data_IF_059509321516
#
_entry.id   IF_059509321516
#
_cell.length_a   1.000
_cell.length_b   1.000
_cell.length_c   1.000
_cell.angle_alpha   90.00
_cell.angle_beta   90.00
_cell.angle_gamma   90.00
#
_symmetry.space_group_name_H-M   'P 1'
#
loop_
_entity.id
_entity.type
_entity.pdbx_description
1 polymer ?
#
# COMPACT_ATOMS: atom_id res chain seq x y z
N UNK A 1 -27.97 -32.10 3.12
CA UNK A 1 -28.75 -30.68 2.37
C UNK A 1 -28.01 -29.61 3.58
N UNK A 2 -27.49 -29.64 4.78
CA UNK A 2 -27.06 -28.48 4.85
C UNK A 2 -25.26 -28.57 5.11
N UNK A 3 -24.73 -29.35 4.59
CA UNK A 3 -23.42 -29.30 3.90
C UNK A 3 -23.33 -29.09 2.29
N UNK A 4 -24.20 -28.75 1.75
CA UNK A 4 -23.91 -27.95 0.58
C UNK A 4 -24.65 -26.91 0.86
N UNK A 5 -25.33 -25.83 1.89
CA UNK A 5 -25.41 -24.94 1.74
C UNK A 5 -24.06 -23.97 2.34
N UNK A 6 -23.22 -24.80 3.19
CA UNK A 6 -22.38 -23.98 3.53
C UNK A 6 -21.26 -23.98 2.53
N UNK A 7 -20.87 -24.66 1.65
CA UNK A 7 -19.84 -25.15 0.55
C UNK A 7 -20.32 -23.81 -0.76
N UNK A 8 -21.83 -23.59 -0.90
CA UNK A 8 -22.46 -22.18 -1.65
C UNK A 8 -22.35 -21.31 -0.83
N UNK A 9 -22.18 -21.13 0.65
CA UNK A 9 -21.77 -19.60 0.92
C UNK A 9 -20.50 -19.56 1.02
N UNK A 10 -19.60 -20.75 1.25
CA UNK A 10 -18.05 -20.09 0.76
C UNK A 10 -17.66 -19.57 -0.77
N UNK A 11 -18.32 -20.04 -1.32
CA UNK A 11 -17.95 -19.54 -3.36
C UNK A 11 -18.55 -18.01 -3.00
N UNK A 12 -19.34 -17.51 -2.28
CA UNK A 12 -19.85 -16.15 -2.58
C UNK A 12 -19.06 -15.26 -1.52
N UNK A 13 -17.75 -15.83 -0.97
CA UNK A 13 -17.06 -14.63 -0.15
C UNK A 13 -16.21 -14.44 -0.59
N UNK A 14 -15.88 -14.73 -2.14
CA UNK A 14 -14.87 -14.03 -2.94
C UNK A 14 -14.92 -12.82 -3.71
N UNK A 15 -14.65 -11.51 -3.06
CA UNK A 15 -15.17 -10.34 -3.94
C UNK A 15 -14.12 -10.83 -4.58
N UNK A 16 -14.25 -10.29 -6.32
CA UNK A 16 -13.18 -10.16 -7.26
C UNK A 16 -12.32 -9.94 -7.28
N UNK A 17 -11.09 -10.98 -7.11
CA UNK A 17 -10.01 -11.15 -7.43
C UNK A 17 -9.54 -10.72 -9.12
N UNK A 18 -9.88 -9.74 -9.07
CA UNK A 18 -9.85 -8.86 -10.59
C UNK A 18 -8.08 -9.56 -10.99
N UNK A 19 -7.87 -10.43 -11.69
CA UNK A 19 -6.72 -11.21 -12.09
C UNK A 19 -6.05 -10.48 -13.07
N UNK A 20 -5.72 -9.25 -12.54
CA UNK A 20 -4.60 -8.37 -13.21
C UNK A 20 -3.11 -9.70 -13.08
N UNK A 21 -3.02 -10.06 -14.32
CA UNK A 21 -1.68 -11.47 -14.24
C UNK A 21 -0.67 -11.09 -13.09
N UNK A 22 -1.06 -12.29 -12.32
CA UNK A 22 -1.45 -12.20 -11.03
C UNK A 22 0.29 -11.79 -10.07
N UNK A 23 1.04 -11.16 -11.22
CA UNK A 23 2.47 -10.36 -10.25
C UNK A 23 2.70 -9.16 -9.83
N UNK A 24 1.31 -8.36 -9.98
CA UNK A 24 1.21 -7.35 -9.34
C UNK A 24 0.04 -7.30 -8.47
N UNK A 25 0.61 -6.96 -7.28
CA UNK A 25 -1.35 -6.30 -6.03
C UNK A 25 -0.85 -4.99 -6.01
N UNK A 26 -2.19 -4.70 -5.73
CA UNK A 26 -2.45 -3.35 -5.61
C UNK A 26 -3.35 -2.85 -4.15
N UNK A 27 -2.72 -2.18 -3.11
CA UNK A 27 -3.56 -1.91 -1.71
C UNK A 27 -3.41 -0.24 -1.83
N UNK A 28 -4.92 -0.05 -1.84
CA UNK A 28 -5.29 1.53 -1.61
C UNK A 28 -4.71 1.54 -0.46
N UNK A 29 -3.97 3.25 0.24
CA UNK A 29 -3.50 3.26 0.84
C UNK A 29 -5.54 4.61 1.40
N UNK A 30 -6.07 3.94 2.35
CA UNK A 30 -6.72 5.20 2.87
C UNK A 30 -6.36 6.57 2.74
N UNK A 31 -6.74 7.80 2.75
CA UNK A 31 -6.92 8.73 3.45
C UNK A 31 -8.02 8.62 4.52
N UNK A 32 -6.92 9.03 5.79
CA UNK A 32 -7.98 9.60 6.83
C UNK A 32 -8.78 10.78 6.81
N UNK A 33 -8.70 11.62 6.11
CA UNK A 33 -9.29 12.94 5.66
C UNK A 33 -10.07 13.63 4.78
N UNK A 34 -10.57 12.28 3.45
CA UNK A 34 -11.79 12.45 2.52
C UNK A 34 -11.05 13.20 1.73
N UNK A 35 -10.53 14.02 1.73
CA UNK A 35 -9.89 15.07 0.88
C UNK A 35 -8.40 14.97 0.29
N UNK A 36 -7.88 14.50 -0.28
CA UNK A 36 -6.50 14.39 -0.87
C UNK A 36 -5.62 12.70 -1.38
N UNK A 37 -5.54 12.99 -2.26
CA UNK A 37 -4.97 12.42 -2.99
C UNK A 37 -4.80 10.57 -2.80
N UNK A 38 -5.79 9.83 -3.75
CA UNK A 38 -5.83 8.54 -3.87
C UNK A 38 -4.53 7.85 -4.09
N UNK A 39 -3.84 7.07 -2.79
CA UNK A 39 -2.61 6.13 -2.80
C UNK A 39 -2.91 5.04 -3.06
N UNK A 40 -1.92 4.70 -4.11
CA UNK A 40 -2.14 3.11 -4.31
C UNK A 40 -0.57 2.29 -3.84
N UNK A 41 -0.36 1.73 -3.20
CA UNK A 41 1.05 0.65 -3.16
C UNK A 41 0.82 -0.40 -4.19
N UNK A 42 1.66 -0.91 -4.79
CA UNK A 42 1.99 -1.64 -5.73
C UNK A 42 3.06 -2.44 -5.52
N UNK A 43 2.81 -3.63 -5.38
CA UNK A 43 3.88 -4.62 -4.93
C UNK A 43 4.06 -5.42 -6.43
N UNK A 44 5.17 -5.73 -7.24
CA UNK A 44 5.49 -6.93 -7.56
C UNK A 44 5.88 -8.22 -6.61
N UNK A 45 5.02 -9.29 -6.81
CA UNK A 45 4.91 -10.47 -5.86
C UNK A 45 5.85 -11.54 -6.40
N UNK A 46 6.61 -11.37 -7.76
CA UNK A 46 7.86 -11.84 -8.01
C UNK A 46 8.87 -11.78 -7.67
N UNK A 47 9.19 -10.20 -8.06
CA UNK A 47 10.34 -9.45 -7.45
C UNK A 47 10.78 -9.28 -6.65
N UNK A 48 9.76 -8.56 -6.14
CA UNK A 48 9.54 -7.46 -4.34
C UNK A 48 9.29 -6.73 -4.58
N UNK A 49 9.49 -5.63 -6.42
CA UNK A 49 9.59 -4.34 -6.60
C UNK A 49 8.54 -3.48 -5.97
N UNK A 50 8.72 -2.50 -5.48
CA UNK A 50 7.27 -1.67 -4.41
C UNK A 50 7.28 -0.16 -5.12
N UNK A 51 6.02 0.29 -5.66
CA UNK A 51 5.76 1.70 -6.44
C UNK A 51 5.05 1.68 -5.40
N UNK A 52 4.55 3.05 -5.09
CA UNK A 52 3.69 3.97 -4.37
C UNK A 52 3.37 4.86 -5.86
N UNK A 53 2.16 5.05 -6.09
CA UNK A 53 1.00 5.53 -6.76
C UNK A 53 0.23 6.39 -6.53
N UNK A 54 0.28 7.69 -6.91
CA UNK A 54 -0.81 9.33 -5.93
C UNK A 54 -0.81 9.76 -7.34
N UNK A 55 -2.28 10.53 -6.85
CA UNK A 55 -2.58 11.35 -7.57
C UNK A 55 -3.16 12.62 -7.00
N UNK A 56 -2.51 13.80 -7.40
CA UNK A 56 -2.41 15.25 -6.80
C UNK A 56 -3.86 15.82 -7.50
N UNK A 57 -5.16 16.23 -7.49
CA UNK A 57 -5.55 17.37 -7.86
C UNK A 57 -5.25 18.64 -7.93
N UNK A 58 -5.02 19.44 -9.19
CA UNK A 58 -4.76 20.65 -8.88
C UNK A 58 -5.11 21.75 -8.20
N UNK A 59 -4.67 22.12 -7.06
CA UNK A 59 -5.25 23.94 -6.83
C UNK A 59 -4.98 25.12 -7.28
N UNK A 60 -5.55 26.05 -6.61
CA UNK A 60 -4.93 27.81 -6.64
C UNK A 60 -3.79 27.85 -6.90
N UNK A 61 -2.74 27.72 -7.79
CA UNK A 61 -1.88 28.16 -8.04
C UNK A 61 -0.77 26.94 -7.88
N UNK A 62 -1.16 25.98 -8.21
CA UNK A 62 -0.42 24.60 -8.28
C UNK A 62 -0.96 23.73 -8.87
N UNK A 63 0.16 22.89 -10.42
CA UNK A 63 -0.72 21.98 -10.95
C UNK A 63 -0.69 21.07 -10.14
N UNK A 64 -1.76 19.42 -10.39
CA UNK A 64 -2.18 18.58 -10.22
C UNK A 64 -1.21 17.94 -11.11
N UNK A 65 -1.32 16.45 -10.41
CA UNK A 65 -0.09 15.67 -11.51
C UNK A 65 -0.75 13.75 -10.74
N UNK A 66 -0.40 12.92 -11.35
CA UNK A 66 0.11 11.38 -11.41
C UNK A 66 1.42 11.37 -11.34
N UNK A 67 2.04 10.48 -10.34
CA UNK A 67 3.32 10.19 -9.96
C UNK A 67 3.15 8.65 -9.58
N UNK A 68 4.39 7.90 -10.09
CA UNK A 68 4.82 6.80 -10.13
C UNK A 68 5.96 6.71 -9.42
N UNK A 69 6.18 6.58 -7.75
CA UNK A 69 7.52 6.59 -6.89
C UNK A 69 7.92 5.13 -7.02
N UNK A 70 9.37 4.61 -6.82
CA UNK A 70 9.87 3.66 -6.98
C UNK A 70 9.99 3.72 -5.43
N UNK A 71 9.60 2.99 -4.60
CA UNK A 71 9.94 2.67 -3.22
C UNK A 71 11.71 1.70 -2.78
N UNK A 72 11.92 0.71 -3.62
CA UNK A 72 12.52 -0.07 -3.27
C UNK A 72 12.28 -1.70 -3.37
N UNK A 73 12.94 -2.31 -2.77
CA UNK A 73 12.32 -3.88 -3.14
C UNK A 73 12.15 -4.28 -1.95
N UNK A 74 11.46 -5.44 -1.76
CA UNK A 74 10.83 -5.82 -0.17
C UNK A 74 11.26 -6.86 -0.09
N UNK A 75 11.88 -7.35 0.84
CA UNK A 75 12.46 -8.68 1.13
C UNK A 75 11.47 -9.68 2.05
N UNK A 76 11.24 -10.89 1.74
CA UNK A 76 9.99 -11.67 2.56
C UNK A 76 11.12 -12.22 3.76
N UNK A 77 9.91 -11.89 5.22
CA UNK A 77 10.79 -12.73 6.42
C UNK A 77 10.28 -13.88 6.74
N UNK A 78 10.64 -15.11 7.53
CA UNK A 78 10.80 -16.27 7.72
C UNK A 78 9.32 -16.86 8.04
N UNK A 79 9.13 -15.56 9.16
CA UNK A 79 7.69 -15.55 9.50
C UNK A 79 6.81 -14.22 10.19
N UNK A 80 5.64 -14.55 10.23
CA UNK A 80 4.65 -13.40 10.36
C UNK A 80 5.39 -12.74 11.76
N UNK A 81 5.56 -11.22 12.07
CA UNK A 81 6.18 -10.38 12.85
C UNK A 81 7.71 -10.39 12.71
N UNK A 82 8.06 -11.32 11.91
CA UNK A 82 10.20 -10.93 11.80
C UNK A 82 9.74 -9.27 11.29
N UNK A 83 11.52 -8.77 11.87
CA UNK A 83 12.04 -7.38 11.82
C UNK A 83 12.96 -7.88 10.48
N UNK A 84 12.95 -7.87 9.13
CA UNK A 84 13.90 -8.56 8.43
C UNK A 84 14.68 -7.32 8.25
N UNK A 85 14.81 -5.89 8.30
CA UNK A 85 15.81 -4.74 8.53
C UNK A 85 15.02 -4.09 9.45
N UNK A 86 16.08 -2.97 10.37
CA UNK A 86 15.99 -1.66 10.91
C UNK A 86 16.35 -1.33 10.61
N UNK A 87 16.40 0.04 9.77
CA UNK A 87 16.96 1.42 9.95
C UNK A 87 16.40 2.10 10.70
N UNK A 88 17.87 2.73 11.67
CA UNK A 88 17.26 4.04 12.57
C UNK A 88 17.60 5.38 12.08
N UNK A 89 17.33 6.10 11.80
CA UNK A 89 17.61 8.00 11.57
C UNK A 89 18.00 8.46 12.71
N UNK A 90 18.66 9.10 12.84
CA UNK A 90 19.19 9.47 14.30
C UNK A 90 18.21 11.11 14.11
N UNK A 91 17.17 11.07 15.00
CA UNK A 91 16.36 12.50 14.84
C UNK A 91 17.73 13.12 15.31
N UNK A 92 18.24 14.10 14.23
CA UNK A 92 18.66 15.83 15.04
C UNK A 92 17.46 16.21 15.65
N UNK A 93 17.85 15.89 17.16
CA UNK A 93 17.37 17.30 18.62
C UNK A 93 16.95 18.43 17.69
N UNK A 94 15.80 18.79 17.38
CA UNK A 94 15.27 20.03 17.04
C UNK A 94 15.32 20.73 18.37
N UNK A 95 16.25 21.16 18.63
CA UNK A 95 16.53 22.21 20.03
C UNK A 95 15.51 23.38 19.64
N UNK A 96 14.19 23.36 20.65
CA UNK A 96 12.97 24.34 20.70
C UNK A 96 14.21 25.54 21.32
N UNK A 97 14.19 26.48 20.45
CA UNK A 97 14.53 27.96 20.74
C UNK A 97 13.66 28.20 21.96
N UNK A 98 14.73 28.51 23.18
CA UNK A 98 14.03 28.58 24.93
C UNK A 98 13.21 29.96 24.46
N UNK A 99 12.61 30.33 25.15
CA UNK A 99 11.57 31.65 25.81
C UNK A 99 12.37 31.81 26.95
#
# INVERSE_FOLDING_TARGET
MKLIICAALLALAVPGLVHADGRYQMLPLGDQMGIGAEKIVILDTVSGHLWTWTEHVATRGQGGGRYLIYQGQVMPGTQVGDVVRKEEWGGRGIRSPGR
#
